data_IF_134390460231
#
_entry.id   IF_134390460231
#
_cell.length_a   1.000
_cell.length_b   1.000
_cell.length_c   1.000
_cell.angle_alpha   90.00
_cell.angle_beta   90.00
_cell.angle_gamma   90.00
#
_symmetry.space_group_name_H-M   'P 1'
#
loop_
_entity.id
_entity.type
_entity.pdbx_description
1 polymer ?
#
# COMPACT_ATOMS: atom_id res chain seq x y z
N UNK A 1 -14.83 -36.07 -22.63
CA UNK A 1 -13.49 -35.98 -23.14
C UNK A 1 -13.11 -34.29 -22.41
N UNK A 2 -12.28 -34.80 -21.76
CA UNK A 2 -11.01 -33.33 -21.09
C UNK A 2 -10.44 -33.14 -22.11
N UNK A 3 -10.39 -31.67 -22.30
CA UNK A 3 -9.60 -31.00 -23.25
C UNK A 3 -8.77 -30.20 -22.79
N UNK A 4 -7.33 -30.23 -23.20
CA UNK A 4 -6.19 -29.58 -22.50
C UNK A 4 -6.44 -27.96 -22.62
N UNK A 5 -6.22 -27.13 -21.07
CA UNK A 5 -6.39 -25.60 -21.27
C UNK A 5 -5.79 -24.74 -21.93
N UNK A 6 -4.34 -25.35 -22.62
CA UNK A 6 -3.98 -24.88 -23.35
C UNK A 6 -4.37 -24.58 -24.85
N UNK A 7 -5.39 -25.97 -25.61
CA UNK A 7 -5.90 -26.01 -26.80
C UNK A 7 -7.28 -24.85 -26.38
N UNK A 8 -8.20 -24.75 -25.38
CA UNK A 8 -9.08 -24.17 -25.29
C UNK A 8 -8.82 -22.41 -25.17
N UNK A 9 -7.32 -22.36 -24.62
CA UNK A 9 -7.42 -20.77 -24.65
C UNK A 9 -7.00 -20.25 -25.96
N UNK A 10 -6.33 -21.16 -26.66
CA UNK A 10 -6.35 -20.80 -28.37
C UNK A 10 -7.22 -20.44 -28.69
N UNK A 11 -8.32 -21.43 -28.68
CA UNK A 11 -9.80 -21.25 -29.24
C UNK A 11 -10.27 -19.84 -28.85
N UNK A 12 -10.22 -19.67 -27.23
CA UNK A 12 -10.54 -18.22 -26.99
C UNK A 12 -10.38 -17.10 -27.68
N UNK A 13 -9.11 -17.23 -27.96
CA UNK A 13 -7.96 -16.15 -28.40
C UNK A 13 -8.66 -15.80 -30.30
N UNK A 14 -8.96 -17.18 -30.65
CA UNK A 14 -9.18 -17.22 -32.09
C UNK A 14 -10.91 -16.34 -32.43
N UNK A 15 -11.64 -16.22 -31.17
CA UNK A 15 -13.29 -16.40 -31.42
C UNK A 15 -13.05 -14.89 -30.56
N UNK A 16 -12.33 -14.15 -29.81
CA UNK A 16 -12.30 -12.99 -29.23
C UNK A 16 -13.31 -13.26 -27.90
N UNK A 17 -13.12 -14.12 -27.71
CA UNK A 17 -14.34 -14.44 -26.34
C UNK A 17 -13.14 -14.38 -25.25
N UNK A 18 -13.93 -13.50 -24.47
CA UNK A 18 -13.15 -12.70 -23.08
C UNK A 18 -14.26 -13.40 -21.63
N UNK A 19 -14.03 -13.73 -20.02
CA UNK A 19 -14.59 -13.94 -19.38
C UNK A 19 -14.71 -12.74 -18.89
N UNK A 20 -16.20 -12.34 -18.71
CA UNK A 20 -16.56 -11.52 -17.86
C UNK A 20 -16.67 -11.20 -16.02
N UNK A 21 -15.31 -11.92 -15.61
CA UNK A 21 -14.78 -11.96 -14.12
C UNK A 21 -14.25 -10.21 -13.77
N UNK A 22 -15.10 -9.85 -12.66
CA UNK A 22 -14.41 -8.41 -12.55
C UNK A 22 -13.35 -8.39 -11.72
N UNK A 23 -12.31 -7.88 -12.42
CA UNK A 23 -11.33 -7.82 -11.93
C UNK A 23 -11.33 -7.27 -10.41
N UNK A 24 -10.40 -7.88 -9.07
CA UNK A 24 -10.06 -7.30 -7.90
C UNK A 24 -9.88 -5.98 -8.37
N UNK A 25 -10.48 -4.61 -7.61
CA UNK A 25 -9.40 -3.46 -7.68
C UNK A 25 -8.58 -3.75 -6.41
N UNK A 26 -7.50 -3.08 -6.86
CA UNK A 26 -6.06 -2.90 -6.67
C UNK A 26 -6.39 -2.05 -5.20
N UNK A 27 -5.58 -1.99 -4.38
CA UNK A 27 -5.46 -1.50 -3.34
C UNK A 27 -6.60 0.04 -2.95
N UNK A 28 -7.50 -0.07 -2.22
CA UNK A 28 -8.44 1.30 -1.52
C UNK A 28 -7.46 2.39 -1.39
N UNK A 29 -6.30 1.98 -1.09
CA UNK A 29 -5.60 3.08 -0.60
C UNK A 29 -4.41 3.65 -1.69
N UNK A 30 -4.81 5.11 -2.31
CA UNK A 30 -3.71 5.66 -3.11
C UNK A 30 -2.52 5.67 -2.62
N UNK A 31 -1.55 5.31 -2.76
CA UNK A 31 -0.09 5.69 -1.96
C UNK A 31 0.43 7.14 -2.69
N UNK A 32 -0.07 7.62 -3.23
CA UNK A 32 0.51 8.96 -4.29
C UNK A 32 1.13 9.96 -3.43
N UNK A 33 0.49 10.14 -1.93
CA UNK A 33 0.89 11.17 -1.30
C UNK A 33 2.08 10.79 -0.72
N UNK A 34 3.34 11.33 -0.99
CA UNK A 34 4.21 11.23 -0.30
C UNK A 34 4.73 12.66 -0.04
N UNK A 35 4.08 12.75 1.50
CA UNK A 35 4.64 14.28 1.80
C UNK A 35 5.91 14.35 2.27
N UNK A 36 7.29 14.59 0.95
CA UNK A 36 8.60 14.79 1.30
C UNK A 36 8.24 15.99 1.91
N UNK A 37 8.48 15.96 3.50
CA UNK A 37 8.87 17.90 3.90
C UNK A 37 10.34 17.96 3.94
N UNK A 38 10.61 19.19 3.98
CA UNK A 38 12.21 19.79 4.45
C UNK A 38 12.31 19.26 5.52
N UNK A 39 13.46 19.04 5.92
CA UNK A 39 14.44 18.49 7.26
C UNK A 39 14.79 19.49 7.82
N UNK A 40 13.90 20.70 8.59
CA UNK A 40 14.09 21.82 9.27
C UNK A 40 15.41 21.16 10.48
N UNK A 41 15.05 19.86 10.85
CA UNK A 41 15.69 19.81 12.23
C UNK A 41 16.83 19.83 12.45
N UNK A 42 17.60 19.18 11.10
CA UNK A 42 18.59 18.54 10.91
C UNK A 42 19.77 18.33 12.12
N UNK A 43 19.06 17.39 13.09
CA UNK A 43 19.85 16.92 14.45
C UNK A 43 19.82 18.34 15.15
N UNK A 44 19.41 19.37 15.46
CA UNK A 44 19.85 20.47 16.09
C UNK A 44 18.55 20.52 16.97
N UNK A 45 18.58 19.55 17.76
CA UNK A 45 18.07 19.14 19.13
C UNK A 45 17.87 20.98 20.07
N UNK A 46 18.85 21.52 20.41
CA UNK A 46 19.14 22.39 21.07
C UNK A 46 18.19 23.60 20.96
N UNK A 47 17.54 24.31 21.94
CA UNK A 47 17.01 25.13 21.35
C UNK A 47 16.81 26.65 22.87
N UNK A 48 16.71 27.79 22.54
CA UNK A 48 16.98 28.23 23.53
C UNK A 48 16.01 29.44 23.74
N UNK A 49 14.48 28.75 23.75
CA UNK A 49 13.78 28.91 24.45
C UNK A 49 12.97 27.89 24.30
N UNK A 50 11.24 27.87 25.44
CA UNK A 50 10.21 26.70 25.34
C UNK A 50 9.67 27.04 24.09
N UNK A 51 9.03 25.91 23.63
CA UNK A 51 8.08 25.65 22.33
C UNK A 51 8.45 26.25 21.08
N UNK A 52 10.21 26.18 20.97
CA UNK A 52 10.96 26.53 19.36
C UNK A 52 11.14 25.39 18.39
N UNK A 53 10.74 24.11 19.23
CA UNK A 53 10.93 22.64 18.32
C UNK A 53 10.44 21.84 19.23
N UNK A 54 9.07 21.21 18.15
CA UNK A 54 8.43 20.00 18.55
C UNK A 54 8.87 19.15 17.36
N UNK A 55 8.75 17.88 18.30
CA UNK A 55 9.08 16.48 17.59
C UNK A 55 8.46 15.28 18.03
N UNK A 56 7.50 14.54 17.11
CA UNK A 56 6.47 13.37 17.26
C UNK A 56 7.61 12.55 16.63
N UNK A 57 7.90 11.24 17.86
CA UNK A 57 8.08 9.70 17.28
C UNK A 57 6.68 9.11 17.10
N UNK A 58 7.05 8.37 16.24
CA UNK A 58 5.80 7.16 15.89
C UNK A 58 6.60 5.88 16.65
N UNK A 59 5.81 5.21 17.46
CA UNK A 59 5.90 4.09 18.25
C UNK A 59 4.97 2.89 17.93
N UNK A 60 5.73 1.94 17.02
CA UNK A 60 4.24 1.01 16.87
C UNK A 60 4.32 0.08 17.95
N UNK A 61 3.01 -0.12 18.65
CA UNK A 61 2.92 -1.27 19.76
C UNK A 61 1.92 -1.91 19.29
N UNK A 62 3.11 -3.16 19.31
CA UNK A 62 2.74 -4.95 19.04
C UNK A 62 2.08 -5.66 19.74
N UNK A 63 0.18 -5.35 19.60
CA UNK A 63 -0.52 -6.35 20.26
C UNK A 63 -0.51 -7.43 19.53
N UNK A 64 -0.36 -8.92 20.01
CA UNK A 64 -0.31 -9.84 19.95
C UNK A 64 -1.75 -10.54 19.58
N UNK A 65 -1.99 -11.56 18.72
CA UNK A 65 -3.16 -12.12 18.39
C UNK A 65 -4.51 -11.82 18.79
N UNK A 66 -4.82 -10.42 18.39
CA UNK A 66 -6.20 -9.60 18.33
C UNK A 66 -6.75 -9.23 19.68
N UNK A 67 -5.68 -8.98 20.60
CA UNK A 67 -5.85 -8.07 21.71
C UNK A 67 -6.15 -6.77 20.73
N UNK A 68 -7.02 -6.17 21.42
CA UNK A 68 -7.09 -4.71 21.52
C UNK A 68 -6.19 -3.59 22.47
N UNK A 69 -5.75 -2.62 22.05
CA UNK A 69 -5.57 -1.42 23.17
C UNK A 69 -6.43 -1.26 23.98
#
# INVERSE_FOLDING_TARGET
KQYNRKRIRRLMIKLCLKSFIRRSNGYCTKTSYVNIEDNVLNREFTASQPNQKWVTDITHLHYGLGNKA
#
